data_IF_172518133442
#
_entry.id   IF_172518133442
#
_cell.length_a   1.000
_cell.length_b   1.000
_cell.length_c   1.000
_cell.angle_alpha   90.00
_cell.angle_beta   90.00
_cell.angle_gamma   90.00
#
_symmetry.space_group_name_H-M   'P 1'
#
loop_
_entity.id
_entity.type
_entity.pdbx_description
1 polymer ?
#
# COMPACT_ATOMS: atom_id res chain seq x y z
N UNK A 1 -44.02 21.21 22.71
CA UNK A 1 -42.80 21.88 22.93
C UNK A 1 -42.02 20.56 22.54
N UNK A 2 -41.84 19.93 20.97
CA UNK A 2 -40.97 18.89 21.32
C UNK A 2 -39.93 19.37 21.16
N UNK A 3 -38.56 18.88 21.77
CA UNK A 3 -37.15 18.85 21.51
C UNK A 3 -36.06 18.26 20.97
N UNK A 4 -35.88 17.98 19.96
CA UNK A 4 -34.82 18.00 19.27
C UNK A 4 -34.22 16.35 19.00
N UNK A 5 -34.14 15.60 18.38
CA UNK A 5 -33.21 15.39 16.84
C UNK A 5 -32.22 15.18 17.33
N UNK A 6 -31.85 14.34 16.71
CA UNK A 6 -30.58 14.13 15.86
C UNK A 6 -29.48 14.01 16.90
N UNK A 7 -29.31 12.93 17.77
CA UNK A 7 -27.51 12.67 17.22
C UNK A 7 -26.88 11.38 17.14
N UNK A 8 -27.57 11.41 15.19
CA UNK A 8 -27.02 10.20 14.22
C UNK A 8 -25.88 10.89 13.69
N UNK A 9 -24.67 10.64 14.18
CA UNK A 9 -23.55 11.06 13.89
C UNK A 9 -22.43 10.17 14.29
N UNK A 10 -22.97 9.02 14.02
CA UNK A 10 -21.23 7.86 14.24
C UNK A 10 -20.68 7.64 12.78
N UNK A 11 -20.48 8.71 12.76
CA UNK A 11 -19.56 9.20 11.09
C UNK A 11 -18.32 8.14 11.53
N UNK A 12 -18.10 6.66 11.53
CA UNK A 12 -16.57 6.41 11.89
C UNK A 12 -16.17 6.82 10.27
N UNK A 13 -15.60 7.79 10.78
CA UNK A 13 -14.01 8.19 9.65
C UNK A 13 -13.56 7.01 9.68
N UNK A 14 -13.76 6.76 8.20
CA UNK A 14 -13.16 6.10 7.71
C UNK A 14 -11.52 6.92 7.24
N UNK A 15 -10.69 6.44 8.34
CA UNK A 15 -9.48 7.04 8.28
C UNK A 15 -9.33 6.97 6.55
N UNK A 16 -8.94 8.02 5.77
CA UNK A 16 -9.17 8.74 4.64
C UNK A 16 -6.91 8.56 4.46
N UNK A 17 -7.28 7.05 4.03
CA UNK A 17 -6.11 6.40 4.26
C UNK A 17 -5.18 7.16 2.91
N UNK A 18 -4.02 7.33 2.74
CA UNK A 18 -3.56 8.39 2.07
C UNK A 18 -3.41 7.39 0.78
N UNK A 19 -3.42 7.67 -1.05
CA UNK A 19 -3.70 6.28 -1.99
C UNK A 19 -2.29 5.81 -1.50
N UNK A 20 -1.13 6.59 -1.26
CA UNK A 20 -0.07 6.47 -1.23
C UNK A 20 0.23 4.73 0.15
N UNK A 21 -0.54 5.38 0.95
CA UNK A 21 -0.32 3.68 1.75
C UNK A 21 -0.97 2.31 1.76
N UNK A 22 -1.94 3.10 0.58
CA UNK A 22 -3.14 1.99 0.40
C UNK A 22 -2.23 1.45 -0.72
N UNK A 23 -1.40 2.06 -1.70
CA UNK A 23 -0.39 1.25 -3.18
C UNK A 23 0.48 0.61 -2.27
N UNK A 24 1.35 1.43 -1.44
CA UNK A 24 2.42 0.62 0.01
C UNK A 24 2.04 -0.48 0.59
N UNK A 25 0.53 -0.64 0.86
CA UNK A 25 0.37 -2.13 1.73
C UNK A 25 0.59 -3.34 0.75
N UNK A 26 -0.28 -2.26 -0.75
CA UNK A 26 -0.11 -3.76 -2.06
C UNK A 26 1.33 -4.41 -2.10
N UNK A 27 2.34 -3.13 -2.35
CA UNK A 27 3.64 -3.25 -2.48
C UNK A 27 4.17 -4.30 -1.78
N UNK A 28 3.88 -4.16 -0.04
CA UNK A 28 4.12 -4.98 1.07
C UNK A 28 3.97 -6.19 1.09
N UNK A 29 2.37 -6.72 0.67
CA UNK A 29 2.06 -7.66 0.65
C UNK A 29 1.95 -8.55 -1.23
N UNK A 30 2.66 -7.88 -2.17
CA UNK A 30 3.14 -8.25 -3.33
C UNK A 30 4.61 -9.17 -3.20
N UNK A 31 5.09 -8.20 -2.28
CA UNK A 31 6.81 -8.64 -1.89
C UNK A 31 7.18 -9.45 -0.56
N UNK A 32 5.60 -9.78 0.45
CA UNK A 32 5.73 -10.92 0.39
C UNK A 32 5.12 -11.87 -0.10
N UNK A 33 4.42 -11.71 -0.87
CA UNK A 33 4.01 -12.87 -1.56
C UNK A 33 5.37 -13.46 -2.62
N UNK A 34 6.16 -13.07 -2.89
CA UNK A 34 7.33 -13.02 -3.26
C UNK A 34 8.62 -13.64 -2.33
N UNK A 35 8.41 -12.92 -1.11
CA UNK A 35 9.67 -13.71 -0.17
C UNK A 35 9.56 -14.28 0.33
N UNK A 36 8.28 -14.58 0.90
CA UNK A 36 7.32 -15.38 1.63
C UNK A 36 8.01 -14.75 3.47
N UNK A 37 8.42 -13.54 3.22
CA UNK A 37 9.03 -13.40 4.49
C UNK A 37 8.28 -11.78 4.92
N UNK A 38 8.47 -10.89 5.76
CA UNK A 38 7.71 -9.54 5.92
C UNK A 38 9.16 -8.85 6.16
N UNK A 39 9.91 -8.99 6.63
CA UNK A 39 11.63 -8.53 6.66
C UNK A 39 12.45 -8.45 5.65
N UNK A 40 12.23 -9.58 4.56
CA UNK A 40 12.52 -9.39 2.97
C UNK A 40 11.80 -8.37 2.48
N UNK A 41 10.79 -8.73 2.70
CA UNK A 41 9.48 -8.42 2.10
C UNK A 41 10.01 -6.61 2.07
N UNK A 42 9.86 -5.93 3.31
CA UNK A 42 10.16 -4.54 3.46
C UNK A 42 11.67 -4.09 3.17
N UNK A 43 12.54 -4.64 3.40
CA UNK A 43 13.44 -4.72 2.51
C UNK A 43 13.76 -4.51 0.94
N UNK A 44 12.63 -5.37 0.25
CA UNK A 44 13.08 -5.86 -1.18
C UNK A 44 12.19 -4.07 -1.63
N UNK A 45 10.92 -3.59 -0.94
CA UNK A 45 10.15 -2.30 -0.97
C UNK A 45 11.26 -1.32 -0.86
N UNK A 46 11.94 -1.18 0.28
CA UNK A 46 13.04 -0.10 0.18
C UNK A 46 13.90 -0.07 -0.62
N UNK A 47 14.82 -0.92 -1.35
CA UNK A 47 15.73 -1.31 -2.21
C UNK A 47 15.13 -0.88 -3.83
N UNK A 48 13.96 -0.71 -4.11
CA UNK A 48 13.25 -0.64 -4.50
C UNK A 48 12.28 1.12 -5.27
N UNK A 49 12.91 1.88 -3.85
CA UNK A 49 12.04 3.42 -3.86
C UNK A 49 12.92 3.65 -4.39
N UNK A 50 12.64 4.88 -5.58
CA UNK A 50 13.35 5.70 -6.02
C UNK A 50 13.42 7.05 -5.56
N UNK A 51 14.29 7.17 -5.01
CA UNK A 51 14.15 8.80 -3.81
C UNK A 51 14.38 10.02 -5.22
N UNK A 52 14.66 10.29 -5.69
CA UNK A 52 14.16 11.69 -7.18
C UNK A 52 12.91 11.32 -7.51
N UNK A 53 12.37 10.00 -7.18
CA UNK A 53 10.53 10.37 -7.58
C UNK A 53 9.96 11.03 -6.38
N UNK A 54 8.77 11.61 -6.75
CA UNK A 54 8.08 12.34 -5.84
C UNK A 54 6.97 11.46 -4.98
N UNK A 55 7.00 11.40 -3.50
CA UNK A 55 6.29 10.22 -2.67
C UNK A 55 4.80 9.38 -3.64
N UNK A 56 4.41 10.62 -3.89
CA UNK A 56 3.43 10.12 -4.66
C UNK A 56 3.46 9.02 -5.87
N UNK A 57 4.69 8.90 -6.40
CA UNK A 57 5.08 8.11 -7.74
C UNK A 57 5.56 7.10 -7.31
N UNK A 58 6.47 7.05 -6.06
CA UNK A 58 7.62 6.28 -5.19
C UNK A 58 6.93 4.60 -5.13
N UNK A 59 5.29 4.94 -4.23
CA UNK A 59 4.71 3.85 -3.68
C UNK A 59 4.13 2.82 -5.35
N UNK A 60 3.97 3.99 -6.47
CA UNK A 60 3.27 3.31 -7.48
C UNK A 60 4.56 2.29 -8.32
N UNK A 61 5.74 2.93 -8.52
CA UNK A 61 6.78 2.90 -9.37
C UNK A 61 7.56 1.09 -8.26
N UNK A 62 7.46 1.62 -7.16
CA UNK A 62 7.72 -0.05 -5.92
C UNK A 62 6.93 -1.17 -6.41
N UNK A 63 5.46 -0.75 -6.67
CA UNK A 63 4.10 -1.55 -6.50
C UNK A 63 4.64 -2.35 -8.07
N UNK A 64 4.80 -1.67 -9.19
CA UNK A 64 5.04 -2.01 -10.71
C UNK A 64 6.04 -2.82 -10.56
N UNK A 65 7.51 -2.28 -9.95
CA UNK A 65 8.74 -3.17 -10.22
C UNK A 65 8.51 -4.31 -9.82
N UNK A 66 7.51 -4.74 -8.16
CA UNK A 66 7.26 -5.96 -7.47
C UNK A 66 6.62 -6.82 -8.28
N UNK A 67 5.60 -6.14 -9.06
CA UNK A 67 4.69 -7.21 -10.08
C UNK A 67 5.52 -7.76 -11.53
N UNK A 68 6.43 -6.97 -12.09
CA UNK A 68 7.71 -7.30 -12.68
C UNK A 68 8.39 -8.49 -12.07
N UNK A 69 9.07 -8.43 -11.05
CA UNK A 69 9.57 -9.58 -9.89
C UNK A 69 8.91 -11.01 -10.03
N UNK A 70 7.21 -10.61 -10.15
CA UNK A 70 6.60 -11.93 -9.30
C UNK A 70 6.31 -12.39 -10.70
N UNK A 71 5.95 -11.23 -11.93
CA UNK A 71 5.70 -12.39 -13.26
C UNK A 71 7.09 -12.86 -13.76
N UNK A 72 8.25 -12.64 -13.63
CA UNK A 72 9.17 -12.36 -14.12
C UNK A 72 9.50 -14.35 -13.60
N UNK A 73 8.62 -14.60 -13.12
CA UNK A 73 9.16 -16.03 -12.09
C UNK A 73 9.12 -17.15 -13.57
N UNK A 74 9.81 -18.15 -13.67
CA UNK A 74 10.03 -19.12 -14.56
C UNK A 74 9.04 -19.94 -13.85
N UNK A 75 7.57 -20.09 -15.50
CA UNK A 75 6.95 -21.52 -14.85
C UNK A 75 7.76 -22.86 -14.60
N UNK A 76 8.26 -23.07 -13.78
CA UNK A 76 8.57 -24.53 -13.68
C UNK A 76 7.88 -25.33 -13.67
#
# INVERSE_FOLDING_TARGET
MEKNQNLSSSQRGTPSVPPQAMLLREAVMTAYSITGNLSAATALCSSLVDEDLPGEQQASAVLNRLHQIAMSRPKH
#
